data_IF_981293725013
#
_entry.id   IF_981293725013
#
_cell.length_a   1.000
_cell.length_b   1.000
_cell.length_c   1.000
_cell.angle_alpha   90.00
_cell.angle_beta   90.00
_cell.angle_gamma   90.00
#
_symmetry.space_group_name_H-M   'P 1'
#
loop_
_entity.id
_entity.type
_entity.pdbx_description
1 polymer ?
#
# COMPACT_ATOMS: atom_id res chain seq x y z
N UNK A 1 -23.74 -20.10 -11.37
CA UNK A 1 -22.48 -20.29 -12.12
C UNK A 1 -21.53 -19.53 -12.23
N UNK A 2 -20.54 -19.42 -10.71
CA UNK A 2 -19.27 -18.10 -10.95
C UNK A 2 -18.68 -18.60 -12.15
N UNK A 3 -18.18 -17.57 -13.00
CA UNK A 3 -17.74 -17.69 -14.17
C UNK A 3 -15.93 -18.37 -13.60
N UNK A 4 -14.76 -18.86 -14.29
CA UNK A 4 -13.46 -18.48 -13.75
C UNK A 4 -13.03 -17.30 -13.53
N UNK A 5 -12.54 -16.76 -12.52
CA UNK A 5 -11.89 -15.86 -12.18
C UNK A 5 -10.59 -15.70 -13.35
N UNK A 6 -10.56 -15.14 -14.28
CA UNK A 6 -9.42 -14.70 -14.88
C UNK A 6 -8.28 -14.37 -14.16
N UNK A 7 -7.30 -14.62 -13.79
CA UNK A 7 -6.42 -13.86 -13.11
C UNK A 7 -5.96 -12.86 -14.23
N UNK A 8 -6.31 -11.62 -13.46
CA UNK A 8 -5.26 -9.92 -14.34
C UNK A 8 -3.75 -9.99 -14.24
N UNK A 9 -3.07 -9.93 -15.55
CA UNK A 9 -1.83 -9.60 -16.00
C UNK A 9 -1.24 -9.67 -14.30
N UNK A 10 -1.39 -8.31 -13.63
CA UNK A 10 -0.52 -8.62 -11.90
C UNK A 10 -0.53 -9.30 -11.41
N UNK A 11 -1.65 -9.54 -11.39
CA UNK A 11 -1.81 -11.57 -10.44
C UNK A 11 -1.33 -12.66 -11.05
N UNK A 12 -1.44 -12.78 -12.87
CA UNK A 12 -0.67 -13.99 -13.49
C UNK A 12 0.63 -14.11 -12.62
N UNK A 13 1.29 -12.83 -12.77
CA UNK A 13 3.07 -12.74 -12.48
C UNK A 13 3.23 -13.40 -10.67
N UNK A 14 2.11 -12.76 -10.31
CA UNK A 14 2.35 -12.91 -8.63
C UNK A 14 2.19 -14.96 -8.93
N UNK A 15 1.21 -15.14 -9.16
CA UNK A 15 0.66 -17.13 -9.29
C UNK A 15 1.69 -17.61 -10.06
N UNK A 16 2.37 -16.85 -11.13
CA UNK A 16 3.70 -17.67 -11.94
C UNK A 16 4.55 -18.12 -10.85
N UNK A 17 4.91 -16.99 -9.77
CA UNK A 17 5.92 -16.97 -9.16
C UNK A 17 5.80 -18.38 -7.69
N UNK A 18 4.57 -18.60 -7.63
CA UNK A 18 4.17 -19.31 -6.67
C UNK A 18 4.11 -20.71 -7.33
N UNK A 19 4.08 -20.92 -8.41
CA UNK A 19 4.49 -21.96 -9.49
C UNK A 19 5.44 -22.44 -9.86
N UNK A 20 7.07 -21.60 -9.59
CA UNK A 20 7.98 -21.74 -9.86
C UNK A 20 8.63 -22.14 -8.72
N UNK A 21 8.05 -21.22 -7.48
CA UNK A 21 8.82 -21.97 -5.86
C UNK A 21 7.84 -23.58 -5.64
N UNK A 22 6.93 -24.10 -6.37
CA UNK A 22 6.21 -25.05 -5.73
C UNK A 22 7.52 -26.12 -6.92
N UNK A 23 7.56 -25.66 -8.05
CA UNK A 23 8.50 -26.96 -8.68
C UNK A 23 9.90 -26.92 -8.37
N UNK A 24 10.81 -25.35 -8.23
CA UNK A 24 11.74 -25.69 -7.25
C UNK A 24 11.88 -26.48 -5.85
N UNK A 25 11.13 -26.32 -5.27
CA UNK A 25 10.36 -27.53 -4.02
C UNK A 25 10.81 -29.16 -4.51
N UNK A 26 9.87 -29.39 -5.54
CA UNK A 26 9.87 -30.53 -5.52
C UNK A 26 11.22 -30.93 -6.00
N UNK A 27 11.93 -30.23 -7.21
CA UNK A 27 13.56 -30.25 -7.65
C UNK A 27 14.44 -30.78 -6.48
N UNK A 28 14.17 -30.23 -5.49
CA UNK A 28 15.35 -30.31 -4.09
C UNK A 28 14.99 -31.56 -3.28
N UNK A 29 13.46 -31.54 -3.24
CA UNK A 29 13.20 -33.11 -3.12
C UNK A 29 13.68 -34.39 -3.60
N UNK A 30 13.54 -34.09 -4.61
CA UNK A 30 14.11 -35.15 -5.91
C UNK A 30 15.66 -35.28 -6.04
N UNK A 31 16.10 -34.06 -5.88
CA UNK A 31 18.09 -34.13 -5.70
C UNK A 31 18.19 -34.60 -3.91
N UNK A 32 17.30 -34.14 -3.00
CA UNK A 32 17.83 -34.78 -1.58
C UNK A 32 17.94 -36.48 -1.98
N UNK A 33 16.46 -37.31 -2.23
CA UNK A 33 16.25 -38.18 -2.92
C UNK A 33 17.77 -39.42 -3.34
N UNK A 34 18.16 -38.49 -4.33
CA UNK A 34 19.24 -38.59 -5.07
C UNK A 34 20.57 -38.93 -4.46
N UNK A 35 20.55 -37.85 -3.48
CA UNK A 35 22.13 -37.61 -2.43
C UNK A 35 22.58 -38.26 -1.67
N UNK A 36 21.30 -38.62 -0.91
CA UNK A 36 21.38 -39.97 0.16
C UNK A 36 22.06 -41.30 -0.45
N UNK A 37 22.06 -41.37 -1.73
CA UNK A 37 22.94 -42.36 -2.54
C UNK A 37 24.68 -41.77 -3.01
N UNK A 38 24.69 -40.69 -2.88
CA UNK A 38 26.77 -39.93 -3.09
C UNK A 38 26.73 -39.26 -2.02
N UNK A 39 27.23 -39.58 -0.75
CA UNK A 39 27.82 -38.80 0.24
C UNK A 39 29.09 -37.86 0.45
N UNK A 40 29.63 -37.59 -0.77
CA UNK A 40 30.88 -37.43 -0.91
C UNK A 40 31.16 -35.75 -1.80
N UNK A 41 30.36 -35.21 -2.56
CA UNK A 41 30.41 -33.69 -2.75
C UNK A 41 29.53 -32.53 -1.69
N UNK A 42 30.70 -31.66 -1.34
CA UNK A 42 30.39 -30.51 -1.01
C UNK A 42 29.85 -29.42 -2.27
N UNK A 43 28.47 -29.24 -2.39
CA UNK A 43 27.75 -28.38 -3.17
C UNK A 43 27.46 -27.45 -2.47
N UNK A 44 28.19 -25.92 -2.61
CA UNK A 44 27.86 -24.93 -2.58
C UNK A 44 25.70 -25.09 -2.52
N UNK A 45 25.30 -24.88 -1.28
CA UNK A 45 23.61 -24.65 -1.39
C UNK A 45 23.08 -23.56 -1.93
N UNK A 46 21.96 -23.78 -3.36
CA UNK A 46 21.86 -22.91 -3.52
C UNK A 46 20.65 -22.77 -2.46
N UNK A 47 20.73 -21.17 -2.35
CA UNK A 47 19.33 -20.56 -1.90
C UNK A 47 18.46 -21.18 -1.31
N UNK A 48 17.36 -21.53 -0.50
CA UNK A 48 16.73 -22.38 -0.26
C UNK A 48 15.11 -21.19 -0.87
N UNK A 49 14.41 -21.99 -1.72
CA UNK A 49 13.24 -21.46 -2.45
C UNK A 49 12.07 -20.33 -1.07
N UNK A 50 11.66 -19.58 -1.27
CA UNK A 50 10.45 -19.36 -0.70
C UNK A 50 9.38 -20.59 -0.71
N UNK A 51 8.89 -20.68 0.92
CA UNK A 51 7.70 -21.50 1.26
C UNK A 51 6.65 -20.81 2.13
N UNK A 52 6.89 -19.25 2.07
CA UNK A 52 6.17 -18.36 2.73
C UNK A 52 5.54 -17.51 1.76
N UNK A 53 4.54 -17.11 1.11
CA UNK A 53 3.99 -16.07 0.47
C UNK A 53 3.08 -15.61 0.71
N UNK A 54 3.12 -14.19 1.37
CA UNK A 54 1.81 -13.27 2.15
C UNK A 54 1.84 -11.97 0.67
N UNK A 55 0.42 -12.49 0.56
CA UNK A 55 -0.21 -11.09 -0.50
C UNK A 55 -0.67 -9.94 0.28
N UNK A 56 0.05 -9.16 0.49
CA UNK A 56 -0.78 -7.51 1.59
C UNK A 56 -1.24 -6.68 0.57
N UNK A 57 -2.40 -5.95 1.27
CA UNK A 57 -3.05 -5.05 0.61
C UNK A 57 -4.17 -4.35 1.64
N UNK A 58 -5.28 -2.84 1.33
CA UNK A 58 -5.79 -2.53 2.11
C UNK A 58 -7.14 -3.72 1.45
N UNK A 59 -8.23 -3.33 2.58
CA UNK A 59 -9.22 -3.91 2.58
C UNK A 59 -10.41 -3.86 1.60
N UNK A 60 -10.71 -5.12 1.13
CA UNK A 60 -11.02 -4.62 -0.75
C UNK A 60 -10.43 -4.80 -1.74
N UNK A 61 -8.84 -5.03 -1.93
CA UNK A 61 -7.84 -4.92 -2.93
C UNK A 61 -7.97 -6.37 -3.35
N UNK A 62 -8.83 -7.28 -3.10
CA UNK A 62 -9.11 -8.58 -3.95
C UNK A 62 -7.85 -9.79 -3.10
N UNK A 63 -7.81 -9.83 -1.83
CA UNK A 63 -6.58 -10.79 -1.65
C UNK A 63 -7.47 -11.83 -1.25
N UNK A 64 -8.65 -12.09 -0.40
CA UNK A 64 -9.52 -13.17 -0.73
C UNK A 64 -9.86 -14.20 -1.62
N UNK A 65 -10.01 -12.96 -3.01
CA UNK A 65 -10.38 -13.33 -4.08
C UNK A 65 -9.18 -14.14 -4.67
N UNK A 66 -7.91 -13.52 -4.33
CA UNK A 66 -6.94 -13.85 -5.28
C UNK A 66 -6.61 -15.59 -4.57
N UNK A 67 -6.37 -16.10 -3.31
CA UNK A 67 -6.40 -17.14 -2.48
C UNK A 67 -7.36 -17.67 -3.17
N UNK A 68 -8.73 -17.63 -3.52
CA UNK A 68 -9.67 -18.72 -3.97
C UNK A 68 -9.56 -18.96 -5.57
N UNK A 69 -8.90 -18.30 -5.93
CA UNK A 69 -8.36 -18.25 -7.65
C UNK A 69 -7.32 -19.36 -7.49
N UNK A 70 -5.96 -19.28 -6.80
CA UNK A 70 -4.72 -20.25 -6.18
C UNK A 70 -5.55 -21.37 -5.86
N UNK A 71 -6.00 -21.41 -5.43
CA UNK A 71 -7.18 -22.86 -4.75
C UNK A 71 -7.82 -23.70 -6.13
N UNK A 72 -8.33 -22.74 -6.63
CA UNK A 72 -8.89 -23.06 -7.61
C UNK A 72 -8.37 -23.84 -8.64
N UNK A 73 -7.50 -22.79 -8.93
CA UNK A 73 -6.28 -23.45 -10.18
C UNK A 73 -5.12 -24.24 -9.86
N UNK A 74 -4.75 -24.55 -8.81
CA UNK A 74 -3.64 -25.68 -8.16
C UNK A 74 -4.53 -26.84 -7.88
N UNK A 75 -6.08 -26.54 -7.65
CA UNK A 75 -6.47 -27.89 -7.46
C UNK A 75 -6.61 -28.86 -8.22
N UNK A 76 -6.67 -28.39 -9.59
CA UNK A 76 -6.40 -29.55 -10.92
C UNK A 76 -4.71 -29.53 -11.27
N UNK A 77 -4.20 -29.60 -10.29
CA UNK A 77 -2.53 -30.09 -10.38
C UNK A 77 -2.69 -31.17 -9.68
N UNK A 78 -2.49 -32.28 -10.22
CA UNK A 78 -2.40 -33.97 -9.33
C UNK A 78 -1.06 -34.01 -8.19
N UNK A 79 0.22 -33.29 -8.59
CA UNK A 79 1.21 -33.42 -7.65
C UNK A 79 0.93 -32.34 -6.45
N UNK A 80 0.20 -31.34 -6.10
CA UNK A 80 -0.28 -30.47 -5.56
C UNK A 80 -1.01 -31.32 -4.44
N UNK A 81 -1.78 -31.14 -3.00
CA UNK A 81 -2.44 -31.48 -2.11
C UNK A 81 -2.77 -29.86 -1.06
N UNK A 82 -3.94 -29.87 -1.53
CA UNK A 82 -4.04 -28.44 -0.71
C UNK A 82 -4.52 -29.03 0.57
N UNK A 83 -4.81 -28.91 1.66
CA UNK A 83 -5.11 -29.03 3.19
C UNK A 83 -5.69 -28.31 3.63
N UNK A 84 -5.86 -27.11 3.16
CA UNK A 84 -6.87 -26.43 3.81
C UNK A 84 -7.07 -24.67 3.39
N UNK A 85 -8.09 -24.54 3.79
CA UNK A 85 -8.16 -23.10 3.90
C UNK A 85 -8.42 -22.53 4.85
N UNK A 86 -7.76 -21.39 5.91
CA UNK A 86 -7.98 -21.52 7.08
C UNK A 86 -8.25 -19.37 6.57
N UNK A 87 -9.06 -19.01 7.79
CA UNK A 87 -9.80 -17.79 7.85
C UNK A 87 -8.63 -17.24 8.88
N UNK A 88 -7.75 -16.56 9.67
CA UNK A 88 -7.27 -16.49 10.76
C UNK A 88 -8.01 -15.72 12.21
N UNK A 89 -9.12 -14.54 11.24
CA UNK A 89 -9.95 -14.27 12.01
C UNK A 89 -10.75 -14.97 12.95
N UNK A 90 -10.99 -16.36 12.75
CA UNK A 90 -11.69 -17.08 13.21
C UNK A 90 -10.78 -18.12 14.81
N UNK A 91 -9.66 -17.57 14.84
CA UNK A 91 -9.18 -18.00 15.20
C UNK A 91 -7.95 -17.56 16.16
N UNK A 92 -7.14 -18.38 17.51
CA UNK A 92 -6.50 -17.61 18.24
C UNK A 92 -4.82 -18.58 17.61
N UNK A 93 -3.94 -18.13 17.92
CA UNK A 93 -2.88 -18.47 17.48
C UNK A 93 -2.69 -20.31 17.69
N UNK A 94 -2.87 -20.48 18.93
CA UNK A 94 -3.01 -21.74 19.47
C UNK A 94 -3.61 -22.57 18.65
N UNK A 95 -5.57 -22.54 18.52
CA UNK A 95 -5.97 -23.02 17.70
C UNK A 95 -5.81 -23.11 16.47
N UNK A 96 -5.03 -22.08 15.52
CA UNK A 96 -5.01 -22.34 13.99
C UNK A 96 -3.79 -22.91 14.01
N UNK A 97 -2.35 -22.95 14.92
CA UNK A 97 -1.98 -24.17 14.93
C UNK A 97 -1.80 -25.51 15.36
N UNK A 98 -3.36 -25.61 15.95
CA UNK A 98 -3.82 -26.92 15.99
C UNK A 98 -4.29 -27.27 15.06
N UNK A 99 -5.28 -27.09 14.76
CA UNK A 99 -6.06 -27.14 13.27
C UNK A 99 -5.11 -27.25 12.32
N UNK A 100 -3.88 -26.96 11.98
CA UNK A 100 -3.40 -26.76 10.75
C UNK A 100 -2.50 -28.23 10.85
N UNK A 101 -1.66 -28.12 11.83
CA UNK A 101 -1.29 -29.53 12.59
C UNK A 101 -1.82 -31.14 12.48
N UNK A 102 -3.09 -30.75 12.39
CA UNK A 102 -4.36 -31.77 12.61
C UNK A 102 -4.17 -32.36 10.85
N UNK A 103 -3.91 -31.62 9.90
CA UNK A 103 -4.51 -31.68 8.80
C UNK A 103 -2.87 -32.10 7.80
N UNK A 104 -1.57 -31.68 8.60
CA UNK A 104 -0.32 -31.78 7.60
C UNK A 104 0.02 -32.96 7.97
N UNK A 105 -0.48 -33.76 9.39
CA UNK A 105 0.07 -35.27 9.55
C UNK A 105 0.03 -36.08 8.70
N UNK A 106 -1.11 -36.17 7.77
CA UNK A 106 -1.22 -37.26 7.02
C UNK A 106 0.18 -37.26 6.07
N UNK A 107 0.13 -38.98 6.10
CA UNK A 107 1.38 -38.65 5.28
C UNK A 107 0.97 -38.44 3.52
N UNK A 108 1.36 -37.74 2.73
CA UNK A 108 1.74 -37.54 1.48
C UNK A 108 2.87 -37.28 0.41
N UNK A 109 2.76 -38.19 -0.76
CA UNK A 109 4.51 -37.92 -1.56
C UNK A 109 3.82 -36.72 -2.02
N UNK A 110 3.11 -35.86 -1.90
CA UNK A 110 2.74 -34.54 -2.72
C UNK A 110 3.05 -33.40 -2.06
N UNK A 111 3.69 -32.21 -2.80
CA UNK A 111 3.77 -30.93 -2.37
C UNK A 111 2.04 -30.36 -1.44
N UNK A 112 2.38 -30.12 -0.31
CA UNK A 112 1.54 -29.71 0.43
C UNK A 112 1.22 -28.17 0.51
N UNK A 113 -0.29 -27.54 -0.09
CA UNK A 113 -0.33 -25.90 -0.19
C UNK A 113 -1.00 -26.19 1.28
N UNK A 114 -1.30 -24.92 1.87
CA UNK A 114 -1.96 -24.39 2.57
C UNK A 114 -2.28 -22.70 2.41
N UNK A 115 -3.36 -22.62 2.77
CA UNK A 115 -4.00 -21.06 2.78
C UNK A 115 -4.12 -20.33 3.70
N UNK A 116 -3.72 -19.08 3.76
CA UNK A 116 -4.67 -18.35 5.37
C UNK A 116 -4.50 -16.95 4.73
N UNK A 117 -6.51 -16.63 4.92
CA UNK A 117 -6.66 -15.26 5.07
C UNK A 117 -6.72 -14.46 6.46
N UNK A 118 -7.21 -13.52 6.54
CA UNK A 118 -6.53 -12.37 7.62
C UNK A 118 -5.58 -12.81 8.44
N UNK A 119 -4.27 -13.09 8.02
CA UNK A 119 -3.23 -13.43 8.55
C UNK A 119 -3.13 -11.74 9.84
N UNK A 120 -3.15 -10.69 9.40
CA UNK A 120 -2.95 -9.87 10.16
C UNK A 120 -3.74 -9.68 11.64
N UNK A 121 -5.16 -10.74 11.35
CA UNK A 121 -5.76 -10.48 12.39
C UNK A 121 -4.74 -11.30 14.39
N UNK A 122 -3.60 -12.00 13.49
CA UNK A 122 -3.15 -11.98 14.86
C UNK A 122 -2.29 -11.31 15.55
N UNK A 123 -1.98 -9.89 14.93
CA UNK A 123 -1.31 -8.52 15.05
C UNK A 123 -2.26 -7.84 16.04
N UNK A 124 -3.59 -8.18 16.10
CA UNK A 124 -4.45 -7.26 16.88
C UNK A 124 -3.74 -6.86 18.24
N UNK A 125 -3.17 -7.93 18.73
CA UNK A 125 -3.09 -7.51 19.93
C UNK A 125 -1.53 -6.37 19.97
N UNK A 126 -1.00 -5.37 20.57
CA UNK A 126 -0.15 -4.93 20.78
C UNK A 126 0.83 -5.05 20.89
N UNK A 127 0.93 -6.27 21.69
CA UNK A 127 2.33 -7.30 21.79
C UNK A 127 2.83 -7.98 20.53
N UNK A 128 2.26 -8.38 19.47
CA UNK A 128 2.75 -9.20 18.45
C UNK A 128 2.19 -10.80 18.92
N UNK A 129 2.43 -11.09 20.28
CA UNK A 129 2.35 -12.35 20.75
C UNK A 129 1.69 -13.36 20.04
N UNK A 130 0.12 -13.24 19.74
CA UNK A 130 -0.33 -14.30 19.13
C UNK A 130 0.45 -14.67 17.67
N UNK A 131 0.89 -13.83 16.77
CA UNK A 131 1.51 -13.65 15.74
C UNK A 131 3.20 -14.89 16.28
N UNK A 132 3.70 -14.57 16.89
CA UNK A 132 5.03 -14.80 17.43
C UNK A 132 4.25 -16.89 17.81
N UNK A 133 3.46 -16.83 18.33
CA UNK A 133 3.04 -18.01 19.14
C UNK A 133 2.91 -19.06 17.88
N UNK A 134 2.21 -18.36 16.84
CA UNK A 134 1.86 -19.09 15.73
C UNK A 134 2.62 -19.45 14.97
N UNK A 135 4.06 -18.63 14.66
CA UNK A 135 5.35 -18.52 13.78
C UNK A 135 5.76 -19.69 14.65
N UNK A 136 5.51 -19.98 15.79
CA UNK A 136 6.99 -21.20 16.18
C UNK A 136 6.35 -22.32 16.67
N UNK A 137 4.93 -22.00 16.43
CA UNK A 137 3.64 -23.35 16.97
C UNK A 137 3.37 -24.00 15.40
N UNK A 138 3.43 -23.45 14.39
CA UNK A 138 2.89 -23.95 13.21
C UNK A 138 4.19 -23.49 12.15
N UNK A 139 4.24 -22.10 12.40
CA UNK A 139 4.94 -21.42 10.50
C UNK A 139 6.36 -22.34 10.69
N UNK A 140 6.83 -22.07 11.70
CA UNK A 140 8.73 -22.50 11.29
C UNK A 140 8.57 -24.22 11.04
N UNK A 141 7.80 -25.11 12.02
CA UNK A 141 8.09 -26.46 11.93
C UNK A 141 7.25 -26.95 10.43
N UNK A 142 6.43 -26.09 9.74
CA UNK A 142 5.64 -26.57 8.54
C UNK A 142 7.32 -26.15 7.34
N UNK A 143 7.85 -24.58 7.47
CA UNK A 143 9.02 -24.52 6.86
C UNK A 143 10.53 -25.65 7.07
N UNK A 144 10.39 -26.01 7.91
CA UNK A 144 11.45 -27.14 8.40
C UNK A 144 10.70 -28.12 7.45
N UNK A 145 9.72 -28.89 6.99
CA UNK A 145 9.40 -29.71 6.47
C UNK A 145 9.49 -29.87 4.61
N UNK A 146 9.90 -28.65 4.55
CA UNK A 146 10.55 -28.82 2.67
C UNK A 146 9.02 -28.73 2.07
N UNK A 147 8.19 -29.57 1.99
CA UNK A 147 7.27 -29.88 1.40
C UNK A 147 5.89 -29.30 1.17
N UNK A 148 5.72 -28.08 1.88
CA UNK A 148 4.81 -27.47 3.00
C UNK A 148 5.05 -26.20 1.93
N UNK A 149 4.13 -25.21 1.39
CA UNK A 149 4.06 -24.03 1.04
C UNK A 149 2.86 -23.70 1.58
N UNK A 150 3.25 -22.04 1.86
CA UNK A 150 2.02 -21.72 2.69
C UNK A 150 1.68 -20.37 1.97
N UNK A 151 0.41 -20.04 1.60
CA UNK A 151 0.17 -19.01 1.11
C UNK A 151 -0.97 -17.77 2.10
N UNK A 152 -0.38 -17.09 2.16
CA UNK A 152 -1.42 -16.17 3.26
C UNK A 152 -1.88 -14.40 2.81
N UNK A 153 -2.68 -14.02 2.93
CA UNK A 153 -3.21 -13.14 2.67
C UNK A 153 -3.40 -11.54 3.87
N UNK A 154 -3.02 -10.64 4.36
CA UNK A 154 -2.81 -9.71 5.09
C UNK A 154 -3.00 -8.63 4.63
N UNK A 155 -3.60 -7.27 6.00
CA UNK A 155 -4.19 -5.92 5.45
C UNK A 155 -2.32 -5.96 5.18
N UNK A 156 -1.39 -6.02 6.01
CA UNK A 156 -0.07 -5.63 5.84
C UNK A 156 0.84 -6.21 5.44
N UNK A 157 1.93 -5.57 5.06
CA UNK A 157 3.00 -6.40 5.45
C UNK A 157 4.03 -7.31 6.38
N UNK A 158 3.94 -8.23 6.35
CA UNK A 158 4.34 -8.68 7.46
C UNK A 158 6.17 -9.20 7.40
N UNK A 159 6.96 -8.59 8.46
CA UNK A 159 8.36 -8.45 8.35
C UNK A 159 8.74 -8.70 10.15
N UNK A 160 7.86 -9.44 10.33
CA UNK A 160 8.08 -9.36 12.34
C UNK A 160 8.53 -10.70 12.70
N UNK A 161 8.62 -11.23 11.83
CA UNK A 161 9.14 -12.89 12.03
C UNK A 161 10.42 -12.74 13.02
N UNK A 162 10.68 -13.47 14.13
CA UNK A 162 11.64 -13.85 14.75
C UNK A 162 12.61 -14.85 14.35
N UNK A 163 12.26 -16.47 14.45
CA UNK A 163 12.91 -17.27 13.24
C UNK A 163 13.16 -16.82 12.22
N UNK A 164 14.81 -17.33 11.93
CA UNK A 164 15.78 -16.70 10.65
C UNK A 164 15.08 -17.69 9.45
N UNK A 165 14.80 -19.13 9.63
CA UNK A 165 14.14 -19.80 8.94
C UNK A 165 13.04 -19.36 7.95
N UNK A 166 11.98 -18.75 8.82
CA UNK A 166 10.74 -18.13 8.51
C UNK A 166 10.98 -16.64 7.51
N UNK A 167 12.34 -15.72 7.77
CA UNK A 167 12.36 -14.86 7.24
C UNK A 167 12.88 -14.67 6.17
N UNK A 168 14.20 -15.81 6.29
CA UNK A 168 14.81 -16.29 4.45
C UNK A 168 13.40 -16.97 3.71
N UNK A 169 12.27 -17.30 3.73
CA UNK A 169 11.95 -18.31 3.46
C UNK A 169 10.56 -17.50 3.12
N UNK A 170 10.36 -16.09 3.23
CA UNK A 170 9.29 -15.51 3.02
C UNK A 170 9.26 -14.63 1.83
N UNK A 171 8.16 -14.84 0.79
CA UNK A 171 8.44 -13.47 -0.59
C UNK A 171 6.70 -12.70 0.16
N UNK A 172 7.24 -11.41 0.28
CA UNK A 172 5.76 -10.49 0.43
C UNK A 172 5.70 -9.74 -1.11
N UNK A 173 4.01 -9.58 -1.34
CA UNK A 173 4.04 -9.24 -2.03
C UNK A 173 2.55 -8.60 -2.61
N UNK A 174 2.38 -6.65 -2.71
CA UNK A 174 1.82 -5.77 -2.67
C UNK A 174 0.91 -6.00 -3.59
N UNK A 175 -0.53 -5.81 -3.13
CA UNK A 175 -1.69 -6.33 -4.14
C UNK A 175 -2.14 -4.78 -4.73
N UNK A 176 -1.43 -4.13 -5.34
CA UNK A 176 -1.58 -2.43 -5.50
C UNK A 176 -3.19 -2.27 -6.51
N UNK A 177 -3.36 -1.22 -6.85
CA UNK A 177 -5.19 -0.97 -7.12
C UNK A 177 -4.33 -1.69 -8.64
N UNK A 178 -5.32 -1.32 -9.50
CA UNK A 178 -5.15 -1.88 -10.83
C UNK A 178 -5.14 -0.71 -12.07
N UNK A 179 -4.35 -1.54 -12.52
CA UNK A 179 -3.71 -0.60 -13.91
C UNK A 179 -4.97 -0.09 -14.70
N UNK A 180 -4.70 0.65 -15.59
CA UNK A 180 -5.67 0.91 -16.76
C UNK A 180 -5.94 -0.08 -17.59
N UNK A 181 -4.94 -1.01 -18.18
CA UNK A 181 -5.08 -2.37 -18.80
C UNK A 181 -5.87 -3.57 -18.36
N UNK A 182 -5.53 -3.54 -16.87
CA UNK A 182 -5.88 -4.94 -16.22
C UNK A 182 -7.59 -4.28 -15.38
N UNK A 183 -8.03 -2.63 -15.87
CA UNK A 183 -9.22 -2.09 -15.95
C UNK A 183 -10.25 -2.62 -17.14
N UNK A 184 -9.48 -2.33 -18.38
CA UNK A 184 -9.69 -2.84 -19.58
C UNK A 184 -10.46 -4.59 -19.27
N UNK A 185 -9.48 -5.32 -18.96
CA UNK A 185 -9.59 -6.74 -19.33
C UNK A 185 -10.95 -7.16 -17.91
N UNK A 186 -10.81 -6.28 -16.78
CA UNK A 186 -11.94 -6.51 -15.65
C UNK A 186 -13.27 -6.18 -16.12
N UNK A 187 -13.44 -5.17 -17.19
CA UNK A 187 -14.28 -4.49 -17.89
C UNK A 187 -14.59 -5.25 -19.27
N UNK A 188 -14.37 -6.34 -19.72
CA UNK A 188 -14.28 -6.55 -21.10
C UNK A 188 -15.82 -7.40 -21.18
N UNK A 189 -16.32 -7.76 -20.23
CA UNK A 189 -17.84 -7.99 -20.86
C UNK A 189 -19.02 -6.99 -20.46
N UNK A 190 -18.62 -6.27 -20.19
CA UNK A 190 -19.32 -4.85 -19.46
C UNK A 190 -19.37 -3.52 -21.04
N UNK A 191 -20.28 -2.57 -20.47
CA UNK A 191 -20.31 -1.37 -21.52
C UNK A 191 -19.54 -0.03 -20.69
N UNK A 192 -18.55 -0.36 -20.08
CA UNK A 192 -18.22 0.63 -18.89
C UNK A 192 -17.22 1.17 -19.59
N UNK A 193 -16.92 2.51 -19.79
CA UNK A 193 -15.50 3.01 -20.11
C UNK A 193 -14.98 2.72 -18.91
N UNK A 194 -13.75 2.25 -19.65
CA UNK A 194 -12.30 2.23 -18.50
C UNK A 194 -11.28 3.54 -17.94
N UNK A 195 -11.32 4.21 -18.69
CA UNK A 195 -11.19 5.48 -19.05
C UNK A 195 -11.75 6.36 -17.59
N UNK A 196 -13.36 5.99 -17.68
CA UNK A 196 -14.39 6.39 -16.55
C UNK A 196 -13.88 6.13 -15.59
N UNK A 197 -14.03 4.36 -15.56
CA UNK A 197 -13.79 3.65 -14.55
C UNK A 197 -12.60 4.06 -13.17
N UNK A 198 -11.68 4.22 -14.13
CA UNK A 198 -10.44 4.33 -13.63
C UNK A 198 -10.21 5.98 -12.53
N UNK A 199 -11.32 6.78 -13.60
CA UNK A 199 -11.04 7.79 -12.63
C UNK A 199 -12.17 8.25 -11.73
N UNK A 200 -13.29 7.01 -11.76
CA UNK A 200 -14.03 6.88 -10.53
C UNK A 200 -13.44 6.79 -9.22
N UNK A 201 -12.86 5.35 -9.69
CA UNK A 201 -12.64 4.05 -8.23
C UNK A 201 -11.35 4.09 -8.75
N UNK A 202 -10.17 4.91 -9.00
CA UNK A 202 -8.23 4.82 -8.65
C UNK A 202 -8.38 3.81 -8.79
N UNK A 203 -8.75 2.87 -9.64
CA UNK A 203 -8.51 1.27 -10.02
C UNK A 203 -8.45 0.10 -8.41
N UNK A 204 -8.92 0.79 -7.28
CA UNK A 204 -9.55 0.01 -5.86
C UNK A 204 -10.39 -1.16 -6.77
N UNK A 205 -10.16 -2.56 -6.59
CA UNK A 205 -11.07 -3.54 -7.15
C UNK A 205 -12.35 -3.84 -6.49
N UNK A 206 -12.46 -3.81 -5.22
CA UNK A 206 -13.61 -3.37 -4.71
C UNK A 206 -14.70 -2.15 -4.85
N UNK A 207 -14.18 -1.03 -5.88
CA UNK A 207 -14.56 0.49 -5.56
C UNK A 207 -14.91 -0.04 -7.22
N UNK A 208 -14.23 -0.63 -8.27
CA UNK A 208 -14.55 -1.08 -9.42
C UNK A 208 -15.89 -2.02 -9.71
N UNK A 209 -15.60 -3.09 -8.68
CA UNK A 209 -17.12 -4.18 -8.39
C UNK A 209 -18.40 -3.27 -8.16
N UNK A 210 -18.28 -2.33 -7.24
CA UNK A 210 -19.52 -1.62 -7.02
C UNK A 210 -19.88 -0.52 -7.98
N UNK A 211 -18.76 -0.17 -8.85
CA UNK A 211 -19.00 0.65 -9.86
C UNK A 211 -19.32 0.37 -11.04
N UNK A 212 -19.31 -1.05 -11.17
CA UNK A 212 -19.61 -2.25 -12.12
C UNK A 212 -21.17 -2.46 -11.90
N UNK A 213 -21.54 -2.73 -10.31
CA UNK A 213 -23.15 -2.53 -9.57
C UNK A 213 -24.39 -1.18 -10.20
N UNK A 214 -23.13 -0.31 -10.13
CA UNK A 214 -23.58 0.91 -10.23
C UNK A 214 -22.93 1.88 -11.19
N UNK A 215 -23.72 1.69 -12.45
CA UNK A 215 -22.49 2.33 -13.76
C UNK A 215 -22.86 3.42 -13.93
N UNK A 216 -23.93 4.36 -13.12
CA UNK A 216 -24.24 5.59 -13.14
C UNK A 216 -23.88 6.40 -11.96
N UNK A 217 -22.82 6.35 -11.26
CA UNK A 217 -21.95 7.04 -9.95
C UNK A 217 -21.91 7.97 -10.81
N UNK A 218 -21.58 8.90 -10.27
CA UNK A 218 -20.88 9.90 -10.05
C UNK A 218 -19.14 9.76 -8.97
N UNK A 219 -18.56 11.31 -9.20
CA UNK A 219 -17.24 10.66 -8.05
C UNK A 219 -17.83 11.10 -7.00
N UNK A 220 -18.79 11.76 -7.32
CA UNK A 220 -19.33 12.30 -5.49
C UNK A 220 -19.86 11.22 -5.37
N UNK A 221 -20.91 10.27 -5.35
CA UNK A 221 -21.73 8.87 -5.33
C UNK A 221 -20.48 7.87 -4.62
N UNK A 222 -19.60 7.92 -5.36
CA UNK A 222 -18.71 6.72 -5.10
C UNK A 222 -17.48 6.89 -4.25
N UNK A 223 -17.13 8.38 -4.35
CA UNK A 223 -16.53 9.30 -2.88
C UNK A 223 -16.76 9.08 -1.66
N UNK A 224 -18.45 9.43 -1.61
CA UNK A 224 -18.73 8.99 -0.40
C UNK A 224 -19.24 7.58 -0.58
N UNK A 225 -19.55 6.57 -0.65
CA UNK A 225 -19.47 5.26 -0.65
C UNK A 225 -18.41 4.57 0.07
N UNK A 226 -17.11 5.31 -0.59
CA UNK A 226 -15.93 4.89 -0.33
C UNK A 226 -15.30 5.17 1.24
N UNK A 227 -15.66 6.25 1.37
CA UNK A 227 -15.82 6.86 2.62
C UNK A 227 -16.63 6.49 3.61
N UNK A 228 -18.13 6.03 3.87
CA UNK A 228 -18.43 5.12 4.23
C UNK A 228 -18.01 3.59 4.52
N UNK A 229 -17.60 3.40 3.62
CA UNK A 229 -17.24 1.47 3.22
C UNK A 229 -15.28 1.47 4.38
N UNK A 230 -14.25 2.81 4.18
CA UNK A 230 -13.27 2.17 4.68
C UNK A 230 -13.01 3.15 6.22
N UNK A 231 -14.26 3.88 6.23
CA UNK A 231 -14.17 4.46 7.74
C UNK A 231 -14.93 3.75 8.73
N UNK A 232 -16.48 2.75 7.84
CA UNK A 232 -16.95 2.20 9.13
C UNK A 232 -16.37 1.80 10.53
N UNK A 233 -17.21 1.75 11.34
CA UNK A 233 -16.58 1.43 12.21
C UNK A 233 -15.82 2.41 13.63
N UNK A 234 -15.39 3.49 12.59
CA UNK A 234 -14.63 4.74 13.37
C UNK A 234 -15.30 5.85 14.43
N UNK A 235 -14.60 5.97 15.10
CA UNK A 235 -15.29 7.02 16.18
C UNK A 235 -15.48 8.53 14.92
N UNK A 236 -16.60 9.17 15.28
CA UNK A 236 -16.45 10.73 14.43
C UNK A 236 -15.35 11.84 14.23
N UNK A 237 -14.88 11.67 15.43
CA UNK A 237 -13.64 12.77 15.67
C UNK A 237 -12.29 11.99 14.80
N UNK A 238 -12.19 10.61 14.93
CA UNK A 238 -11.09 9.87 14.28
C UNK A 238 -11.40 9.63 12.86
N UNK A 239 -12.70 9.63 12.42
CA UNK A 239 -13.17 9.82 10.91
C UNK A 239 -12.43 10.85 10.47
N UNK A 240 -12.70 12.42 10.78
CA UNK A 240 -12.37 13.28 10.56
C UNK A 240 -11.02 14.02 10.41
N UNK A 241 -10.26 13.30 11.25
CA UNK A 241 -8.87 13.08 11.71
C UNK A 241 -8.52 12.52 10.14
N UNK A 242 -9.01 11.43 9.59
CA UNK A 242 -9.02 10.37 8.70
C UNK A 242 -9.04 11.46 7.24
N UNK A 243 -10.10 12.19 7.64
CA UNK A 243 -10.39 12.78 5.90
C UNK A 243 -9.52 13.96 6.00
N UNK A 244 -9.06 14.52 6.73
CA UNK A 244 -8.07 15.41 6.75
C UNK A 244 -6.59 15.42 6.25
N UNK A 245 -6.22 13.76 7.06
CA UNK A 245 -5.02 13.31 6.77
C UNK A 245 -5.14 12.97 5.15
N UNK A 246 -5.82 12.48 4.38
CA UNK A 246 -6.08 11.64 3.21
C UNK A 246 -5.83 12.97 2.18
N UNK A 247 -6.12 14.08 2.34
CA UNK A 247 -5.74 15.27 1.95
C UNK A 247 -3.68 15.22 1.64
N UNK A 248 -3.02 14.65 2.07
CA UNK A 248 -1.65 14.61 2.40
C UNK A 248 -1.18 13.32 1.75
N UNK A 249 -0.47 13.00 0.57
CA UNK A 249 0.47 12.18 0.05
C UNK A 249 1.52 11.34 1.40
N UNK A 250 1.70 12.36 2.15
CA UNK A 250 2.82 12.16 3.07
C UNK A 250 2.13 12.84 4.29
N UNK A 251 2.41 12.85 5.68
CA UNK A 251 2.01 13.45 6.51
C UNK A 251 2.68 13.25 8.04
N UNK A 252 2.84 14.36 9.00
CA UNK A 252 3.45 14.29 10.53
C UNK A 252 2.30 14.52 11.19
N UNK A 253 2.72 14.09 12.74
CA UNK A 253 1.63 14.71 13.44
C UNK A 253 1.49 16.54 13.40
N UNK A 254 2.77 17.15 13.04
CA UNK A 254 2.53 18.78 13.36
C UNK A 254 1.76 19.01 12.04
N UNK A 255 2.08 18.56 10.90
CA UNK A 255 0.88 19.40 9.60
C UNK A 255 -0.22 18.67 10.40
N UNK A 256 -1.05 17.97 10.36
CA UNK A 256 -1.96 17.56 11.24
C UNK A 256 -2.54 18.57 12.34
N UNK A 257 -1.81 18.67 13.24
CA UNK A 257 -1.89 19.32 13.94
C UNK A 257 -2.16 20.79 13.56
N UNK A 258 -1.21 21.13 12.71
CA UNK A 258 -0.85 23.25 12.26
C UNK A 258 -2.95 23.15 11.29
N UNK A 259 -3.04 22.16 10.69
CA UNK A 259 -4.59 21.89 9.78
C UNK A 259 -5.53 22.09 10.82
N UNK A 260 -5.59 21.00 12.22
CA UNK A 260 -7.03 20.91 13.03
C UNK A 260 -7.28 22.09 14.15
N UNK A 261 -5.54 23.06 14.30
CA UNK A 261 -5.45 23.88 15.32
C UNK A 261 -6.55 25.28 14.95
N UNK A 262 -6.20 25.43 13.50
CA UNK A 262 -6.69 26.85 12.78
C UNK A 262 -8.33 26.69 12.90
N UNK A 263 -8.94 25.47 13.51
CA UNK A 263 -10.39 25.57 13.59
C UNK A 263 -10.94 26.17 15.19
N UNK A 264 -10.16 25.80 16.12
CA UNK A 264 -9.73 26.01 17.26
C UNK A 264 -9.28 27.95 17.83
N UNK A 265 -10.21 28.52 17.89
CA UNK A 265 -9.63 29.62 18.60
C UNK A 265 -9.24 29.25 20.22
N UNK A 266 -9.31 28.22 21.19
CA UNK A 266 -9.01 28.05 22.28
C UNK A 266 -7.53 27.68 22.96
N UNK A 267 -6.81 28.97 22.14
CA UNK A 267 -5.00 28.44 22.40
C UNK A 267 -4.80 28.06 23.87
N UNK A 268 -5.54 27.80 24.96
CA UNK A 268 -5.24 27.12 26.44
C UNK A 268 -4.83 26.19 26.92
N UNK A 269 -5.15 25.03 26.00
CA UNK A 269 -5.20 23.67 26.00
C UNK A 269 -3.21 23.24 26.16
N UNK A 270 -2.59 22.59 27.42
CA UNK A 270 -1.54 22.28 27.20
C UNK A 270 -0.95 21.35 26.20
N UNK A 271 0.09 21.81 25.32
CA UNK A 271 0.31 21.42 24.15
C UNK A 271 0.78 20.09 23.91
N UNK A 272 1.30 19.18 25.70
CA UNK A 272 1.33 17.99 25.60
C UNK A 272 0.49 17.36 25.89
N UNK A 273 -0.72 17.59 26.09
CA UNK A 273 -1.74 16.96 26.37
C UNK A 273 -2.32 16.89 24.62
N UNK A 274 -2.82 17.43 23.94
CA UNK A 274 -3.25 17.60 22.44
C UNK A 274 -2.07 17.43 21.58
N UNK A 275 -0.79 17.16 21.65
CA UNK A 275 0.22 15.90 21.03
C UNK A 275 -0.18 14.50 21.32
N UNK A 276 -0.49 14.28 22.54
CA UNK A 276 -0.86 12.87 23.15
C UNK A 276 -2.10 12.58 22.43
N UNK A 277 -2.99 13.13 22.18
CA UNK A 277 -4.52 13.00 21.55
C UNK A 277 -4.27 12.83 20.07
N UNK A 278 -3.30 13.33 19.28
CA UNK A 278 -3.24 13.11 17.76
C UNK A 278 -2.80 11.73 17.65
N UNK A 279 -1.48 11.84 18.71
CA UNK A 279 -0.89 10.13 18.64
C UNK A 279 -1.50 9.27 18.87
N UNK A 280 -2.88 9.02 19.82
CA UNK A 280 -3.30 7.84 20.25
C UNK A 280 -4.10 7.72 18.74
N UNK A 281 -4.71 9.31 18.24
CA UNK A 281 -5.67 8.92 16.58
C UNK A 281 -4.98 8.28 15.51
N UNK A 282 -3.53 8.38 15.68
CA UNK A 282 -2.82 7.98 14.13
C UNK A 282 -2.58 6.65 14.71
N UNK A 283 -2.31 5.99 15.95
CA UNK A 283 -1.78 4.86 16.34
C UNK A 283 -3.31 3.77 16.37
N UNK A 284 -4.58 4.38 16.22
CA UNK A 284 -5.84 4.04 15.78
C UNK A 284 -5.67 3.49 14.65
N UNK A 285 -5.65 4.92 14.20
CA UNK A 285 -5.83 4.35 12.42
C UNK A 285 -4.55 3.45 11.59
N UNK A 286 -3.14 3.36 12.22
CA UNK A 286 -2.28 2.17 12.22
C UNK A 286 -2.50 1.14 12.57
N UNK A 287 -3.30 0.69 13.86
CA UNK A 287 -4.09 -0.75 14.25
C UNK A 287 -4.85 -1.09 13.17
N UNK A 288 -5.58 -0.36 12.21
CA UNK A 288 -6.48 -0.17 11.46
C UNK A 288 -5.62 -0.55 10.07
N UNK A 289 -4.91 -0.97 9.85
CA UNK A 289 -4.21 -0.28 8.38
C UNK A 289 -4.63 0.33 7.56
N UNK A 290 -4.92 1.79 8.28
CA UNK A 290 -4.83 2.57 7.14
C UNK A 290 -4.51 3.73 6.48
N UNK A 291 -3.11 3.78 7.88
CA UNK A 291 -1.90 4.70 7.76
C UNK A 291 -0.90 3.78 8.43
N UNK A 292 0.73 4.15 7.91
CA UNK A 292 1.56 3.46 7.95
C UNK A 292 2.63 4.12 7.84
N UNK A 293 4.10 4.08 9.09
CA UNK A 293 4.85 4.72 8.87
C UNK A 293 5.40 4.46 8.27
N UNK A 294 6.06 5.19 7.23
CA UNK A 294 7.23 5.41 6.00
C UNK A 294 8.49 6.04 6.55
N UNK A 295 9.20 4.66 7.01
CA UNK A 295 10.48 5.20 7.49
C UNK A 295 11.70 5.80 6.82
N UNK A 296 11.42 5.66 4.89
CA UNK A 296 12.10 6.54 4.58
C UNK A 296 11.90 7.84 4.48
N UNK A 297 10.20 8.38 4.45
CA UNK A 297 9.63 9.68 4.60
C UNK A 297 9.68 10.24 5.97
N UNK A 298 10.14 9.52 6.62
CA UNK A 298 10.23 9.97 8.32
C UNK A 298 8.74 10.72 8.55
N UNK A 299 7.44 10.03 8.18
CA UNK A 299 6.33 10.30 7.95
C UNK A 299 5.16 8.98 7.99
N UNK A 300 3.59 9.49 7.83
CA UNK A 300 2.64 8.83 7.92
C UNK A 300 2.53 8.81 6.66
N UNK A 301 1.77 7.60 5.50
CA UNK A 301 0.95 7.45 4.73
C UNK A 301 -0.09 6.63 4.53
N UNK A 302 -0.91 6.66 3.52
CA UNK A 302 -1.94 5.49 3.81
C UNK A 302 -1.10 4.70 3.37
N UNK A 303 -1.57 3.23 3.38
CA UNK A 303 -1.29 2.25 2.80
C UNK A 303 -1.79 1.72 1.72
N UNK A 304 -2.60 2.30 1.19
CA UNK A 304 -3.28 2.13 0.04
C UNK A 304 -3.73 4.11 -0.89
N UNK A 305 -2.72 4.02 -1.94
CA UNK A 305 -3.29 5.35 -2.47
C UNK A 305 -4.63 5.24 -3.23
N UNK A 306 -5.01 4.49 -3.65
CA UNK A 306 -6.57 4.77 -4.21
C UNK A 306 -7.63 4.57 -3.08
N UNK A 307 -7.49 4.27 -1.86
CA UNK A 307 -8.33 4.84 -0.63
C UNK A 307 -7.72 6.01 -0.19
N UNK A 308 -6.63 6.38 -0.22
CA UNK A 308 -6.47 8.16 0.18
C UNK A 308 -7.39 9.20 -0.47
N UNK A 309 -6.78 9.09 -2.08
CA UNK A 309 -7.74 10.08 -3.15
C UNK A 309 -8.89 9.65 -2.86
N UNK A 310 -9.85 8.43 -2.99
CA UNK A 310 -11.03 7.96 -2.71
C UNK A 310 -11.80 8.76 -1.45
N UNK A 311 -10.74 8.78 -0.55
CA UNK A 311 -11.23 9.79 0.72
C UNK A 311 -11.07 11.35 0.37
N UNK A 312 -10.09 11.43 -0.16
CA UNK A 312 -9.45 12.67 -0.18
C UNK A 312 -10.71 13.65 -1.37
N UNK A 313 -10.82 12.76 -2.03
CA UNK A 313 -11.98 13.19 -2.98
C UNK A 313 -13.55 13.58 -2.30
N UNK A 314 -13.85 12.94 -1.89
CA UNK A 314 -15.33 13.06 -0.84
C UNK A 314 -14.80 14.42 -0.23
N UNK A 315 -14.20 14.75 0.37
CA UNK A 315 -13.28 16.22 1.16
C UNK A 315 -13.66 17.35 -0.19
N UNK A 316 -12.73 17.13 -1.33
CA UNK A 316 -12.66 17.97 -2.05
C UNK A 316 -14.27 18.09 -2.31
N UNK A 317 -15.34 16.94 -3.27
CA UNK A 317 -17.19 17.27 -3.28
C UNK A 317 -17.80 17.43 -2.54
N UNK A 318 -17.21 17.73 -1.16
CA UNK A 318 -18.53 17.94 -0.18
C UNK A 318 -18.04 19.34 0.83
N UNK A 319 -16.46 19.47 1.02
CA UNK A 319 -15.82 20.66 1.50
C UNK A 319 -15.21 21.33 1.23
N UNK A 320 -15.19 21.86 0.07
CA UNK A 320 -14.17 22.20 -1.22
C UNK A 320 -13.43 23.50 -1.11
N UNK A 321 -14.18 24.41 0.14
CA UNK A 321 -13.45 25.32 1.11
C UNK A 321 -12.04 25.32 1.77
N UNK A 322 -12.73 24.43 2.87
CA UNK A 322 -12.10 23.45 3.69
C UNK A 322 -11.11 23.28 2.95
N UNK A 323 -11.04 21.91 1.58
CA UNK A 323 -10.08 21.35 1.03
C UNK A 323 -8.85 22.03 0.59
N UNK A 324 -9.15 23.49 -0.25
CA UNK A 324 -8.53 24.17 -0.32
C UNK A 324 -7.80 25.09 0.75
N UNK A 325 -8.12 25.06 1.51
CA UNK A 325 -7.32 26.00 3.39
C UNK A 325 -6.53 24.93 3.72
N UNK A 326 -6.84 23.67 3.74
CA UNK A 326 -5.79 22.66 4.20
C UNK A 326 -4.89 22.52 3.50
N UNK A 327 -4.90 22.77 1.92
CA UNK A 327 -4.15 22.62 0.22
C UNK A 327 -3.25 23.86 1.23
N UNK A 328 -3.94 25.16 1.31
CA UNK A 328 -3.05 26.14 1.64
C UNK A 328 -1.91 26.16 2.70
N UNK A 329 -2.20 26.04 3.51
CA UNK A 329 -2.03 25.76 5.21
C UNK A 329 -0.72 24.64 4.77
N UNK A 330 -0.53 23.91 4.26
CA UNK A 330 0.18 22.75 3.80
C UNK A 330 0.97 23.15 2.97
N UNK A 331 0.71 24.26 1.64
CA UNK A 331 2.20 24.69 0.96
C UNK A 331 3.00 25.60 1.76
N UNK A 332 2.24 26.66 3.19
CA UNK A 332 2.99 27.12 3.49
C UNK A 332 3.61 27.11 4.44
N UNK A 333 3.22 25.56 5.09
CA UNK A 333 4.00 24.86 6.35
C UNK A 333 5.09 24.28 5.63
N UNK A 334 5.16 23.20 4.08
CA UNK A 334 6.61 22.68 3.70
C UNK A 334 6.92 23.67 2.48
N UNK A 335 6.61 24.97 2.98
CA UNK A 335 7.64 25.90 2.24
C UNK A 335 8.97 26.70 3.38
N UNK A 336 7.99 26.24 4.60
CA UNK A 336 8.49 27.08 5.93
C UNK A 336 9.82 26.01 5.77
N UNK A 337 9.08 24.63 6.34
CA UNK A 337 10.12 23.90 6.93
C UNK A 337 11.07 23.52 5.71
N UNK A 338 11.10 23.48 4.64
CA UNK A 338 12.31 23.08 3.38
C UNK A 338 13.02 24.52 3.58
N UNK A 339 13.27 25.60 4.17
CA UNK A 339 14.02 26.62 4.37
C UNK A 339 14.51 26.39 5.65
N UNK A 340 14.32 24.62 6.56
CA UNK A 340 15.10 24.82 7.65
C UNK A 340 15.70 23.00 7.85
N UNK A 341 15.60 22.48 6.59
CA UNK A 341 15.90 20.96 6.54
C UNK A 341 16.93 20.55 5.52
N UNK A 342 17.36 19.63 5.75
CA UNK A 342 17.67 18.82 4.73
C UNK A 342 17.11 17.69 4.40
N UNK A 343 15.86 17.75 4.54
CA UNK A 343 15.38 16.57 4.03
C UNK A 343 14.26 17.63 2.52
N UNK A 344 14.27 18.43 2.03
CA UNK A 344 14.71 19.52 0.62
C UNK A 344 13.66 19.11 0.07
N UNK A 345 13.93 17.88 -0.70
CA UNK A 345 13.39 17.44 -2.23
C UNK A 345 12.31 16.26 -2.03
N UNK A 346 11.50 16.00 -0.57
CA UNK A 346 10.39 15.65 -0.44
C UNK A 346 9.07 16.48 -0.38
N UNK A 347 9.96 17.67 0.65
CA UNK A 347 9.15 18.48 0.79
C UNK A 347 9.18 19.85 -0.16
N UNK A 348 10.02 19.52 -1.38
CA UNK A 348 10.04 20.96 -2.26
C UNK A 348 8.76 20.06 -2.99
N UNK A 349 8.77 18.56 -3.34
CA UNK A 349 7.73 17.89 -4.15
C UNK A 349 6.20 18.62 -3.45
N UNK A 350 6.14 18.19 -2.15
CA UNK A 350 4.85 18.38 -1.26
C UNK A 350 4.39 20.01 -1.33
N UNK A 351 5.41 20.92 -1.20
CA UNK A 351 5.02 21.93 -1.42
C UNK A 351 4.29 22.91 -2.71
N UNK A 352 4.81 22.16 -3.92
CA UNK A 352 4.37 22.07 -5.52
C UNK A 352 2.73 21.50 -5.47
N UNK A 353 2.80 19.98 -4.58
CA UNK A 353 1.54 19.37 -5.03
C UNK A 353 0.34 20.09 -4.24
N UNK A 354 0.80 20.72 -2.57
CA UNK A 354 -0.35 21.53 -1.90
C UNK A 354 -0.50 23.06 -2.73
N UNK A 355 0.54 23.60 -3.06
CA UNK A 355 0.17 24.73 -3.93
C UNK A 355 -0.77 24.85 -5.49
N UNK A 356 -0.15 23.43 -5.97
CA UNK A 356 -1.46 23.64 -7.04
C UNK A 356 -2.85 23.08 -6.61
N UNK A 357 -3.06 22.48 -5.86
CA UNK A 357 -4.36 22.00 -5.61
C UNK A 357 -4.70 23.34 -4.61
N UNK A 358 -4.14 23.89 -3.90
CA UNK A 358 -4.64 25.41 -2.90
C UNK A 358 -5.21 26.61 -4.08
N UNK A 359 -5.36 26.25 -5.61
CA UNK A 359 -5.37 26.59 -6.95
C UNK A 359 -6.48 26.16 -7.73
N UNK A 360 -7.03 25.07 -7.49
CA UNK A 360 -7.66 24.31 -7.80
C UNK A 360 -9.08 25.50 -7.89
N UNK A 361 -9.74 25.14 -8.80
CA UNK A 361 -11.29 26.14 -9.12
C UNK A 361 -11.01 27.27 -9.75
N UNK A 362 -9.67 27.86 -9.74
CA UNK A 362 -9.25 29.06 -9.98
C UNK A 362 -8.90 28.73 -11.81
N UNK A 363 -8.98 30.05 -12.70
CA UNK A 363 -9.01 29.93 -13.97
C UNK A 363 -8.20 28.63 -14.53
N UNK A 364 -8.04 28.44 -16.07
CA UNK A 364 -7.19 27.25 -16.77
C UNK A 364 -5.92 27.73 -16.66
N UNK A 365 -4.95 26.59 -16.35
CA UNK A 365 -3.69 26.94 -16.32
C UNK A 365 -3.20 28.08 -15.69
N UNK A 366 -3.77 28.17 -14.39
CA UNK A 366 -3.18 29.16 -13.52
C UNK A 366 -2.47 28.69 -12.19
N UNK A 367 -2.51 26.89 -12.14
CA UNK A 367 -1.72 26.08 -10.90
C UNK A 367 -0.53 26.13 -11.72
N UNK A 368 -0.20 25.70 -12.98
CA UNK A 368 0.85 25.20 -13.61
C UNK A 368 1.86 26.72 -13.68
N UNK A 369 1.05 27.92 -13.97
CA UNK A 369 1.62 29.33 -13.83
C UNK A 369 2.67 29.65 -12.15
N UNK A 370 1.61 29.45 -11.66
CA UNK A 370 1.96 30.01 -10.15
C UNK A 370 3.10 28.59 -9.38
N UNK A 371 2.96 27.31 -10.01
CA UNK A 371 3.78 26.28 -9.37
C UNK A 371 5.16 26.41 -10.23
N UNK A 372 4.86 26.94 -11.26
CA UNK A 372 6.79 26.98 -11.86
C UNK A 372 7.33 28.95 -11.15
N UNK A 373 6.53 29.80 -11.36
CA UNK A 373 6.62 31.48 -10.46
C UNK A 373 7.51 30.79 -9.55
N UNK A 374 6.96 29.86 -8.43
CA UNK A 374 7.50 29.55 -7.23
C UNK A 374 8.59 28.69 -7.33
N UNK A 375 8.47 27.99 -8.10
CA UNK A 375 10.48 26.84 -8.36
C UNK A 375 11.30 28.63 -8.45
N UNK A 376 10.94 29.12 -9.57
CA UNK A 376 12.06 30.21 -10.12
C UNK A 376 12.24 31.28 -8.88
N UNK A 377 11.51 31.02 -7.83
CA UNK A 377 11.76 32.06 -6.60
C UNK A 377 12.40 31.27 -5.99
N UNK A 378 12.39 29.54 -5.29
CA UNK A 378 12.98 29.24 -4.64
C UNK A 378 14.59 28.62 -5.08
N UNK A 379 14.78 28.52 -6.54
CA UNK A 379 15.98 28.60 -6.96
C UNK A 379 16.63 29.93 -6.57
N UNK A 380 16.44 30.80 -6.72
CA UNK A 380 17.29 32.04 -6.42
C UNK A 380 17.68 31.97 -4.91
N UNK A 381 16.35 31.69 -3.94
CA UNK A 381 16.17 32.23 -2.42
C UNK A 381 16.96 30.83 -1.95
N UNK A 382 17.35 29.41 -2.61
CA UNK A 382 17.84 28.41 -1.72
C UNK A 382 19.41 28.02 -2.33
N UNK A 383 20.16 28.93 -1.85
CA UNK A 383 21.77 28.47 -2.35
C UNK A 383 22.58 27.58 -1.67
N UNK A 384 22.81 26.73 -2.25
CA UNK A 384 23.68 25.01 -1.76
C UNK A 384 22.20 24.14 -1.50
N UNK A 385 21.44 24.26 -2.05
CA UNK A 385 20.29 22.92 -2.07
C UNK A 385 20.77 21.72 -3.09
N UNK A 386 20.61 20.41 -2.61
CA UNK A 386 20.76 19.43 -3.30
C UNK A 386 19.55 19.55 -4.25
N UNK A 387 19.79 20.21 -5.44
CA UNK A 387 19.46 20.12 -6.70
C UNK A 387 19.03 18.49 -7.43
N UNK A 388 20.20 18.19 -7.34
CA UNK A 388 20.31 16.59 -7.89
C UNK A 388 19.35 15.95 -7.57
N UNK A 389 19.16 15.73 -5.96
CA UNK A 389 18.23 14.71 -5.02
C UNK A 389 17.09 15.32 -5.81
N UNK A 390 16.30 16.53 -5.75
CA UNK A 390 15.34 17.33 -5.50
C UNK A 390 14.62 16.97 -7.21
N UNK A 391 15.87 16.62 -8.47
CA UNK A 391 15.00 16.29 -9.28
C UNK A 391 15.27 14.97 -9.38
N UNK A 392 16.03 14.18 -9.00
CA UNK A 392 15.86 12.98 -8.57
C UNK A 392 14.45 12.27 -8.16
N UNK A 393 13.94 12.85 -7.00
CA UNK A 393 12.61 13.12 -6.00
C UNK A 393 11.52 13.00 -7.47
N UNK A 394 11.43 14.44 -8.06
CA UNK A 394 10.57 14.53 -8.58
C UNK A 394 10.55 13.46 -10.01
N UNK A 395 11.25 13.22 -10.60
CA UNK A 395 11.53 11.99 -11.86
C UNK A 395 11.13 10.68 -11.31
N UNK A 396 11.62 10.43 -10.26
CA UNK A 396 11.65 8.91 -9.84
C UNK A 396 10.53 8.39 -10.29
N UNK A 397 9.00 9.28 -10.65
CA UNK A 397 7.53 8.18 -10.21
C UNK A 397 7.75 7.50 -9.24
N UNK A 398 8.07 7.31 -8.51
CA UNK A 398 7.84 6.31 -7.36
C UNK A 398 7.52 7.24 -5.98
N UNK A 399 7.30 8.90 -6.41
CA UNK A 399 6.30 9.78 -5.97
C UNK A 399 5.08 9.65 -6.26
N UNK A 400 3.90 9.11 -4.80
CA UNK A 400 2.56 9.02 -5.16
C UNK A 400 1.85 10.00 -5.78
N UNK A 401 2.60 11.40 -6.02
CA UNK A 401 1.93 12.41 -6.35
C UNK A 401 2.27 12.61 -7.10
N UNK A 402 2.88 12.08 -7.96
CA UNK A 402 3.71 12.44 -9.41
C UNK A 402 2.55 12.61 -10.65
N UNK A 403 1.75 11.69 -10.51
CA UNK A 403 0.82 11.64 -11.55
C UNK A 403 -0.25 12.57 -11.15
N UNK A 404 -0.29 12.77 -10.00
CA UNK A 404 -1.23 13.42 -9.17
C UNK A 404 -1.17 15.47 -9.48
N UNK A 405 0.24 15.78 -9.47
CA UNK A 405 0.99 16.73 -10.18
C UNK A 405 0.55 17.31 -11.73
N UNK A 406 0.79 16.20 -12.29
CA UNK A 406 1.01 16.43 -14.02
C UNK A 406 -0.71 16.40 -14.35
N UNK A 407 -1.72 15.74 -13.91
CA UNK A 407 -2.86 15.89 -14.34
C UNK A 407 -3.35 17.89 -13.83
N UNK A 408 -2.76 18.14 -12.49
CA UNK A 408 -2.93 19.69 -11.77
C UNK A 408 -2.44 20.46 -12.56
N UNK A 409 -1.15 20.54 -12.64
CA UNK A 409 -0.88 21.79 -13.49
C UNK A 409 -0.22 21.27 -15.20
N UNK A 410 -0.54 20.27 -15.80
CA UNK A 410 -0.40 19.84 -16.97
C UNK A 410 1.15 19.51 -17.25
N UNK A 411 1.18 18.43 -18.65
CA UNK A 411 2.68 18.24 -18.68
C UNK A 411 3.61 18.92 -19.03
N UNK A 412 3.20 19.85 -19.78
CA UNK A 412 3.29 21.46 -20.41
C UNK A 412 4.39 22.06 -18.98
N UNK A 413 3.90 21.95 -17.89
CA UNK A 413 4.38 22.93 -16.76
C UNK A 413 5.18 22.01 -16.01
N UNK A 414 4.78 20.89 -15.99
CA UNK A 414 5.51 19.63 -15.58
C UNK A 414 7.30 19.48 -15.95
N UNK A 415 6.80 19.90 -17.13
CA UNK A 415 8.39 19.67 -18.41
C UNK A 415 9.29 20.34 -17.95
N UNK A 416 8.60 21.66 -17.83
CA UNK A 416 9.10 23.22 -17.21
C UNK A 416 10.14 22.92 -16.08
N UNK A 417 8.97 22.99 -15.29
CA UNK A 417 9.74 22.57 -13.69
C UNK A 417 10.87 21.75 -13.69
N UNK A 418 10.94 20.53 -14.36
CA UNK A 418 12.07 19.61 -14.96
C UNK A 418 13.58 20.19 -15.72
N UNK A 419 13.05 21.10 -16.64
CA UNK A 419 14.04 21.25 -17.49
C UNK A 419 14.55 22.77 -16.53
N UNK A 420 13.61 23.65 -15.32
CA UNK A 420 14.48 24.68 -14.52
C UNK A 420 15.57 23.11 -13.94
N UNK A 421 14.74 22.47 -13.10
CA UNK A 421 15.40 21.27 -11.72
C UNK A 421 17.23 21.10 -12.51
N UNK A 422 16.68 20.62 -13.89
CA UNK A 422 18.01 19.98 -14.31
C UNK A 422 19.20 21.35 -14.59
N UNK A 423 18.58 22.18 -14.99
CA UNK A 423 19.64 23.65 -15.23
C UNK A 423 20.26 23.76 -13.84
N UNK A 424 19.87 23.60 -12.96
CA UNK A 424 20.28 24.05 -11.57
C UNK A 424 21.27 22.56 -10.95
N UNK A 425 20.78 21.63 -11.48
CA UNK A 425 21.81 20.71 -11.35
C UNK A 425 22.80 20.95 -11.72
N UNK A 426 23.64 21.09 -12.63
CA UNK A 426 24.66 21.61 -13.77
C UNK A 426 24.99 22.87 -13.05
N UNK A 427 24.59 23.45 -12.38
CA UNK A 427 25.33 25.14 -12.11
C UNK A 427 25.81 24.67 -10.33
N UNK A 428 25.27 23.82 -9.94
CA UNK A 428 25.88 23.24 -8.31
C UNK A 428 26.84 22.64 -8.60
N UNK A 429 27.25 21.82 -9.66
CA UNK A 429 28.94 21.23 -10.05
C UNK A 429 29.59 21.74 -10.25
N UNK A 430 29.79 22.98 -10.54
CA UNK A 430 30.53 24.17 -11.21
C UNK A 430 30.63 25.22 -9.96
#
# INVERSE_FOLDING_TARGET
MTKPVNLLPSRIDLFDKIQSAIKEAEEIDKAKEAQEIDKTKEVQKPEPPPLLFIFWGSRGSGKTTFLNTVEEKLSANSDIEILGFWNAADFTASTLSSSIKETVDKKSSKTKLILIDNLDSLLQDSSGKELFDFESNALLPLIQREDTIIIAASQIEINLWQEYDVRVRQENHQLTPLKIDEIKEFLLETNIDSDHAQTITFGHPKMLEEFIAHPKWTSKEASAYANKYFLEGFPADTKELTEKASIFPVFDIFILRKVMEDETEDNQKDQTDMLTGYNDKINELTRRWIVQFDVEAGAYRFTDDAVRRLISRNTELTLNDEFVRIHQIAAEYYQEEAKNTSYLAQLFVSSIYHLAHSQSGKSKGTPGAICLRWVRNMQNKWFGANWEQVLSVWESGNHAVSEEIILLIGSKYYSKITELLSENKIRSEV
#
